data_IF_860916676154
#
_entry.id   IF_860916676154
#
_cell.length_a   1.000
_cell.length_b   1.000
_cell.length_c   1.000
_cell.angle_alpha   90.00
_cell.angle_beta   90.00
_cell.angle_gamma   90.00
#
_symmetry.space_group_name_H-M   'P 1'
#
loop_
_entity.id
_entity.type
_entity.pdbx_description
1 polymer ?
#
# COMPACT_ATOMS: atom_id res chain seq x y z
N UNK A 1 14.18 12.80 -9.24
CA UNK A 1 14.51 12.29 -8.54
C UNK A 1 13.99 11.59 -9.17
N UNK A 2 13.88 11.33 -9.00
CA UNK A 2 13.90 10.44 -9.39
C UNK A 2 14.12 9.06 -9.60
N UNK A 3 15.20 9.56 -10.30
CA UNK A 3 15.47 8.61 -11.48
C UNK A 3 16.37 7.22 -10.82
N UNK A 4 16.46 7.65 -9.37
CA UNK A 4 17.33 6.31 -8.39
C UNK A 4 16.38 5.58 -8.02
N UNK A 5 14.95 6.41 -7.83
CA UNK A 5 13.58 5.55 -7.14
C UNK A 5 13.30 4.41 -7.49
N UNK A 6 13.18 3.15 -6.91
CA UNK A 6 12.35 1.97 -7.41
C UNK A 6 10.92 1.91 -7.20
N UNK A 7 10.59 1.58 -6.05
CA UNK A 7 9.59 1.79 -5.36
C UNK A 7 8.98 1.20 -3.94
N UNK A 8 8.00 2.12 -3.76
CA UNK A 8 7.77 2.03 -2.28
C UNK A 8 5.89 1.51 -2.18
N UNK A 9 6.04 -0.08 -1.90
CA UNK A 9 4.71 -0.51 -1.61
C UNK A 9 4.06 -0.03 -0.28
N UNK A 10 3.08 0.04 -0.63
CA UNK A 10 1.98 0.32 0.69
C UNK A 10 1.05 -1.26 0.52
N UNK A 11 1.34 -1.93 1.99
CA UNK A 11 0.79 -2.78 1.99
C UNK A 11 -0.65 -2.84 2.56
N UNK A 12 -1.89 -3.34 1.88
CA UNK A 12 -3.02 -3.15 2.68
C UNK A 12 -3.69 -4.44 2.92
N UNK A 13 -3.74 -4.65 4.29
CA UNK A 13 -4.56 -5.91 4.63
C UNK A 13 -6.04 -5.57 5.38
N UNK A 14 -7.03 -6.70 5.71
CA UNK A 14 -8.37 -6.78 5.57
C UNK A 14 -8.31 -5.93 7.19
N UNK A 15 -8.84 -4.43 6.70
CA UNK A 15 -9.10 -3.44 8.49
C UNK A 15 -7.52 -2.76 8.47
N UNK A 16 -6.95 -2.50 7.45
CA UNK A 16 -6.27 -1.17 7.39
C UNK A 16 -6.76 0.02 7.56
N UNK A 17 -6.49 1.35 8.65
CA UNK A 17 -6.40 2.71 8.71
C UNK A 17 -7.04 3.25 7.32
N UNK A 18 -7.37 3.20 6.87
CA UNK A 18 -7.79 4.05 5.65
C UNK A 18 -7.03 5.16 5.65
N UNK A 19 -7.12 6.34 6.48
CA UNK A 19 -6.52 7.51 5.95
C UNK A 19 -4.84 7.12 6.51
N UNK A 20 -4.28 6.45 6.60
CA UNK A 20 -2.85 5.93 7.34
C UNK A 20 -2.50 5.66 5.98
N UNK A 21 -2.99 5.01 5.19
CA UNK A 21 -2.78 4.44 4.08
C UNK A 21 -2.95 5.10 2.51
N UNK A 22 -3.63 5.70 2.67
CA UNK A 22 -4.54 6.62 1.70
C UNK A 22 -3.96 8.01 1.47
N UNK A 23 -3.64 8.69 2.62
CA UNK A 23 -3.03 9.53 2.99
C UNK A 23 -1.15 9.69 2.42
N UNK A 24 -0.56 8.82 3.27
CA UNK A 24 0.94 8.80 2.04
C UNK A 24 0.92 8.67 0.56
N UNK A 25 -0.08 7.74 0.34
CA UNK A 25 0.06 7.43 -0.93
C UNK A 25 -0.40 8.63 -2.07
N UNK A 26 -1.35 9.32 -1.63
CA UNK A 26 -1.76 10.57 -2.32
C UNK A 26 -0.36 11.58 -1.77
N UNK A 27 0.04 11.60 -0.91
CA UNK A 27 1.54 12.70 -0.42
C UNK A 27 2.52 12.47 -1.38
N UNK A 28 3.22 11.48 -1.67
CA UNK A 28 4.40 10.71 -1.94
C UNK A 28 4.14 10.88 -3.45
N UNK A 29 2.68 10.56 -4.21
CA UNK A 29 2.84 10.22 -5.48
C UNK A 29 2.63 12.23 -6.20
N UNK A 30 2.10 12.72 -5.14
CA UNK A 30 2.06 14.64 -5.62
C UNK A 30 3.67 14.76 -5.64
N UNK A 31 4.55 14.08 -4.62
CA UNK A 31 6.29 14.84 -4.64
C UNK A 31 7.02 14.03 -5.53
N UNK A 32 6.13 12.96 -6.87
CA UNK A 32 6.86 12.10 -7.45
C UNK A 32 7.56 10.88 -7.04
N UNK A 33 7.35 10.60 -6.12
CA UNK A 33 7.62 9.53 -5.68
C UNK A 33 6.45 7.88 -6.25
N UNK A 34 7.62 6.93 -6.76
CA UNK A 34 6.58 5.59 -7.45
C UNK A 34 5.94 4.84 -6.15
N UNK A 35 4.89 5.24 -6.15
CA UNK A 35 4.41 4.23 -5.01
C UNK A 35 2.84 3.29 -5.03
N UNK A 36 3.40 2.30 -5.00
CA UNK A 36 1.96 1.01 -5.25
C UNK A 36 1.35 0.61 -4.12
N UNK A 37 0.22 0.76 -4.26
CA UNK A 37 -0.81 -0.15 -3.20
C UNK A 37 -1.01 -1.36 -3.68
N UNK A 38 -0.67 -2.29 -2.60
CA UNK A 38 -0.46 -3.98 -2.60
C UNK A 38 -1.55 -4.55 -1.89
N UNK A 39 -2.80 -5.22 -2.69
CA UNK A 39 -3.45 -6.12 -1.42
C UNK A 39 -3.46 -7.31 -1.15
N UNK A 40 -3.17 -7.39 0.06
CA UNK A 40 -3.26 -8.82 0.50
C UNK A 40 -4.28 -9.57 0.83
N UNK A 41 -4.21 -10.80 0.05
CA UNK A 41 -5.50 -11.44 -0.11
C UNK A 41 -6.14 -11.23 -0.90
N UNK A 42 -6.23 -10.06 -2.10
CA UNK A 42 -7.14 -9.45 -2.97
C UNK A 42 -6.85 -8.58 -3.53
N UNK A 43 -7.74 -7.86 -4.88
CA UNK A 43 -7.03 -6.80 -5.32
C UNK A 43 -7.77 -5.36 -5.06
N UNK A 44 -9.26 -5.78 -3.91
CA UNK A 44 -10.29 -4.58 -3.49
C UNK A 44 -10.02 -5.05 -1.64
N UNK A 45 -9.18 -4.00 -1.15
CA UNK A 45 -9.73 -4.07 0.16
C UNK A 45 -10.31 -3.28 1.18
N UNK A 46 -10.93 -4.12 2.04
CA UNK A 46 -11.70 -2.91 2.92
C UNK A 46 -11.32 -2.93 3.94
N UNK A 47 -10.87 -0.81 4.39
CA UNK A 47 -10.55 -0.62 5.29
C UNK A 47 -11.47 -0.77 6.89
N UNK A 48 -10.87 -0.57 7.98
CA UNK A 48 -11.22 -0.67 9.30
C UNK A 48 -12.62 0.63 9.39
N UNK A 49 -12.96 1.13 8.67
CA UNK A 49 -14.14 2.03 8.60
C UNK A 49 -15.19 2.08 7.00
N UNK A 50 -14.75 0.08 6.61
CA UNK A 50 -15.54 -0.36 5.92
C UNK A 50 -15.52 0.73 4.25
N UNK A 51 -14.43 1.12 4.34
CA UNK A 51 -14.02 1.69 2.96
C UNK A 51 -13.16 1.06 1.90
N UNK A 52 -13.58 0.84 0.74
CA UNK A 52 -12.80 -0.64 0.13
C UNK A 52 -12.11 0.66 -1.01
N UNK A 53 -11.07 -0.22 -1.01
CA UNK A 53 -9.95 0.38 -2.05
C UNK A 53 -9.60 -0.30 -2.97
N UNK A 54 -9.37 -0.19 -4.21
CA UNK A 54 -8.60 -0.95 -5.09
C UNK A 54 -7.20 -1.17 -5.05
N UNK A 55 -6.95 -1.73 -4.88
CA UNK A 55 -5.34 -1.75 -5.13
C UNK A 55 -4.54 -2.00 -6.25
N UNK A 56 -3.17 -1.32 -6.47
CA UNK A 56 -2.72 -1.90 -7.66
C UNK A 56 -2.04 -2.63 -8.55
N UNK A 57 -1.82 -3.50 -7.16
CA UNK A 57 -1.62 -4.86 -7.44
C UNK A 57 -1.89 -6.46 -6.04
N UNK A 58 -1.50 -7.11 -6.55
CA UNK A 58 -1.72 -7.91 -5.50
C UNK A 58 -0.66 -8.45 -4.84
N UNK A 59 -0.26 -8.99 -3.84
CA UNK A 59 0.82 -9.42 -3.19
C UNK A 59 1.75 -10.30 -3.93
N UNK A 60 1.70 -10.80 -4.71
CA UNK A 60 2.30 -12.18 -5.51
C UNK A 60 2.93 -11.25 -6.82
N UNK A 61 2.51 -10.23 -7.20
CA UNK A 61 3.03 -9.22 -7.94
C UNK A 61 4.02 -8.50 -8.00
N UNK A 62 4.54 -8.43 -6.74
CA UNK A 62 5.31 -7.31 -6.42
C UNK A 62 6.76 -7.57 -7.13
N UNK A 63 7.47 -6.93 -7.41
CA UNK A 63 8.60 -7.18 -8.19
C UNK A 63 9.68 -6.32 -7.22
N UNK A 64 10.96 -7.54 -5.80
CA UNK A 64 11.03 -7.33 -5.24
C UNK A 64 12.75 -6.55 -5.23
N UNK A 65 13.07 -6.71 -7.01
CA UNK A 65 14.09 -6.23 -7.07
C UNK A 65 14.08 -4.47 -7.78
N UNK A 66 13.22 -4.08 -7.23
CA UNK A 66 12.41 -2.89 -7.55
C UNK A 66 12.33 -1.88 -6.02
N UNK A 67 12.06 -3.07 -5.17
CA UNK A 67 11.42 -2.60 -3.85
C UNK A 67 13.08 -1.51 -3.22
N UNK A 68 12.28 -0.11 -2.42
CA UNK A 68 13.37 0.91 -2.07
C UNK A 68 11.97 0.72 -1.18
N UNK A 69 11.21 0.63 -0.23
CA UNK A 69 10.45 0.51 0.92
C UNK A 69 9.45 0.41 0.76
N UNK A 70 8.97 -0.76 2.53
CA UNK A 70 7.61 -1.04 2.34
C UNK A 70 7.02 -0.62 3.42
N UNK A 71 5.72 -0.16 3.65
CA UNK A 71 5.01 0.92 4.64
C UNK A 71 3.98 -0.58 4.97
N UNK A 72 3.56 -0.49 6.07
CA UNK A 72 2.70 -1.24 6.59
C UNK A 72 1.53 0.18 7.23
N UNK A 73 0.60 0.41 6.52
CA UNK A 73 -0.40 1.03 7.78
C UNK A 73 -1.40 0.46 9.24
N UNK A 74 -1.31 1.53 9.58
CA UNK A 74 -2.36 0.79 11.16
C UNK A 74 -3.13 0.17 11.04
N UNK A 75 -3.74 -0.49 11.73
CA UNK A 75 -5.15 -1.13 12.04
C UNK A 75 -4.77 -2.67 12.67
N UNK A 76 -5.55 -3.14 13.27
CA UNK A 76 -5.01 -4.35 13.76
C UNK A 76 -5.07 -5.67 13.17
N UNK A 77 -6.48 -5.91 12.54
CA UNK A 77 -6.63 -6.67 11.46
C UNK A 77 -5.48 -6.73 9.86
N UNK A 78 -5.54 -5.35 9.77
CA UNK A 78 -4.48 -5.17 8.82
C UNK A 78 -3.37 -5.96 9.17
N UNK A 79 -2.44 -5.93 10.16
CA UNK A 79 -1.64 -6.19 10.43
C UNK A 79 -1.84 -7.73 10.65
N UNK A 80 -2.33 -7.95 11.07
CA UNK A 80 -2.61 -9.68 10.92
C UNK A 80 -2.99 -10.05 10.02
N UNK A 81 -2.96 -9.88 8.78
CA UNK A 81 -3.65 -9.92 7.64
C UNK A 81 -2.15 -10.59 7.04
N UNK A 82 -1.03 -9.80 7.53
CA UNK A 82 0.16 -9.66 7.20
C UNK A 82 0.85 -11.01 7.60
#
# INVERSE_FOLDING_TARGET
MSGGLNMVYMLLGTGFEETEAVAPIDLLRRAGVSVAAVGIGGKVIVGSHGIPVTADMELGQMDLTQLDMIVLPGGVKGVASI
#
